data_IF_492161036367
#
_entry.id   IF_492161036367
#
_cell.length_a   1.000
_cell.length_b   1.000
_cell.length_c   1.000
_cell.angle_alpha   90.00
_cell.angle_beta   90.00
_cell.angle_gamma   90.00
#
_symmetry.space_group_name_H-M   'P 1'
#
loop_
_entity.id
_entity.type
_entity.pdbx_description
1 polymer ?
#
# COMPACT_ATOMS: atom_id res chain seq x y z
N UNK A 1 -10.92 10.53 -9.87
CA UNK A 1 -12.55 9.95 -10.02
C UNK A 1 -12.15 8.80 -9.58
N UNK A 2 -11.23 7.85 -10.22
CA UNK A 2 -11.16 6.40 -9.59
C UNK A 2 -10.44 6.42 -8.30
N UNK A 3 -9.22 6.96 -7.95
CA UNK A 3 -9.17 6.74 -6.60
C UNK A 3 -9.72 7.37 -5.74
N UNK A 4 -10.82 8.05 -5.71
CA UNK A 4 -11.87 7.58 -4.38
C UNK A 4 -12.53 6.48 -4.80
N UNK A 5 -13.05 6.27 -5.91
CA UNK A 5 -13.71 5.01 -5.71
C UNK A 5 -12.67 3.78 -4.86
N UNK A 6 -11.70 3.44 -5.70
CA UNK A 6 -10.72 2.64 -4.96
C UNK A 6 -10.28 2.79 -3.56
N UNK A 7 -10.28 3.91 -3.14
CA UNK A 7 -9.97 4.21 -1.50
C UNK A 7 -11.41 3.98 -0.90
N UNK A 8 -12.58 4.14 -1.54
CA UNK A 8 -13.99 3.37 -0.32
C UNK A 8 -14.35 1.77 -0.96
N UNK A 9 -13.69 1.43 -2.06
CA UNK A 9 -14.24 -0.35 -1.91
C UNK A 9 -12.45 -0.92 -1.42
N UNK A 10 -11.22 -0.64 -1.70
CA UNK A 10 -10.40 -0.85 -1.50
C UNK A 10 -9.75 -0.63 -0.59
N UNK A 11 -9.20 0.22 0.03
CA UNK A 11 -8.25 1.01 1.10
C UNK A 11 -9.08 1.02 2.05
N UNK A 12 -10.53 1.77 2.65
CA UNK A 12 -10.82 1.50 3.81
C UNK A 12 -11.51 0.35 4.08
N UNK A 13 -12.53 -0.40 3.71
CA UNK A 13 -12.40 -1.77 4.52
C UNK A 13 -11.50 -2.11 4.65
N UNK A 14 -10.14 -2.33 3.78
CA UNK A 14 -8.92 -3.39 4.37
C UNK A 14 -8.18 -3.00 5.46
N UNK A 15 -8.20 -1.48 5.37
CA UNK A 15 -7.57 -0.51 6.62
C UNK A 15 -8.60 -0.83 7.73
N UNK A 16 -9.91 -0.24 7.97
CA UNK A 16 -10.71 -0.37 8.99
C UNK A 16 -10.76 -2.36 9.71
N UNK A 17 -10.62 -3.00 8.72
CA UNK A 17 -10.40 -4.38 9.02
C UNK A 17 -9.65 -4.35 9.75
N UNK A 18 -8.38 -4.57 9.35
CA UNK A 18 -6.94 -4.72 10.29
C UNK A 18 -6.35 -3.90 10.71
N UNK A 19 -7.47 -2.89 11.25
CA UNK A 19 -6.43 -1.79 12.30
C UNK A 19 -7.10 -1.87 14.06
N UNK A 20 -8.04 -3.31 13.70
CA UNK A 20 -7.90 -4.12 15.61
C UNK A 20 -7.53 -5.14 15.36
N UNK A 21 -6.29 -5.19 14.37
CA UNK A 21 -5.33 -6.72 14.64
C UNK A 21 -3.96 -6.23 14.68
N UNK A 22 -3.79 -4.95 13.94
CA UNK A 22 -2.55 -4.34 13.60
C UNK A 22 -2.21 -3.01 13.71
N UNK A 23 -0.63 -3.16 13.87
CA UNK A 23 -0.42 -1.42 14.19
C UNK A 23 -0.99 -0.76 12.84
N UNK A 24 -1.48 0.90 13.22
CA UNK A 24 -1.76 1.72 12.27
C UNK A 24 -1.39 1.81 11.07
N UNK A 25 0.15 2.37 11.30
CA UNK A 25 0.73 2.08 9.66
C UNK A 25 0.81 1.01 9.20
N UNK A 26 0.94 -0.23 9.64
CA UNK A 26 0.55 -1.74 8.76
C UNK A 26 -0.76 -1.73 8.33
N UNK A 27 -2.03 -1.30 8.95
CA UNK A 27 -3.31 -1.15 7.99
C UNK A 27 -3.20 -0.30 7.24
N UNK A 28 -2.40 1.02 7.20
CA UNK A 28 -2.81 1.56 6.32
C UNK A 28 -2.20 1.25 4.86
N UNK A 29 -0.61 0.29 5.16
CA UNK A 29 0.16 -0.07 3.76
C UNK A 29 -0.96 -0.99 3.11
N UNK A 30 -1.54 -2.19 4.52
CA UNK A 30 -2.88 -2.80 3.55
C UNK A 30 -3.95 -2.45 3.32
N UNK A 31 -4.62 -1.25 3.65
CA UNK A 31 -5.44 -0.29 2.95
C UNK A 31 -4.92 -0.18 1.38
N UNK A 32 -3.79 0.59 1.14
CA UNK A 32 -2.99 0.59 -0.06
C UNK A 32 -3.21 -0.57 -1.19
N UNK A 33 -2.50 -1.84 -0.80
CA UNK A 33 -2.86 -2.88 -1.47
C UNK A 33 -4.20 -3.21 -1.68
N UNK A 34 -5.25 -3.46 -0.78
CA UNK A 34 -7.06 -3.35 -1.02
C UNK A 34 -7.01 -2.20 -1.96
N UNK A 35 -6.77 -1.25 -2.28
CA UNK A 35 -7.16 -0.22 -3.50
C UNK A 35 -6.28 -0.78 -4.63
N UNK A 36 -5.27 -1.50 -5.03
CA UNK A 36 -4.25 -1.79 -6.12
C UNK A 36 -5.34 -3.26 -6.20
N UNK A 37 -5.65 -3.91 -5.30
CA UNK A 37 -6.06 -5.11 -5.43
C UNK A 37 -7.92 -4.77 -6.34
N UNK A 38 -8.83 -3.92 -5.65
CA UNK A 38 -9.69 -3.50 -6.96
C UNK A 38 -8.89 -2.36 -8.64
N UNK A 39 -8.34 -2.07 -8.47
CA UNK A 39 -7.45 -1.69 -9.59
C UNK A 39 -7.19 -2.94 -10.46
N UNK A 40 -6.77 -3.77 -10.41
CA UNK A 40 -6.06 -4.78 -10.72
C UNK A 40 -7.27 -5.74 -11.28
N UNK A 41 -8.15 -6.13 -10.48
CA UNK A 41 -9.25 -6.63 -10.81
C UNK A 41 -10.28 -5.94 -11.68
N UNK A 42 -10.14 -4.30 -11.54
CA UNK A 42 -10.72 -3.75 -12.78
C UNK A 42 -10.02 -3.47 -13.87
N UNK A 43 -8.79 -3.84 -14.01
CA UNK A 43 -8.19 -4.33 -15.42
C UNK A 43 -8.60 -5.22 -15.71
N UNK A 44 -8.18 -6.61 -14.93
CA UNK A 44 -8.72 -7.69 -15.72
C UNK A 44 -10.36 -7.78 -16.23
N UNK A 45 -11.06 -7.17 -15.47
CA UNK A 45 -12.60 -7.08 -15.94
C UNK A 45 -12.71 -6.07 -17.41
N UNK A 46 -11.40 -5.27 -17.43
CA UNK A 46 -12.01 -4.69 -19.44
C UNK A 46 -11.23 -5.59 -20.01
N UNK A 47 -10.36 -6.27 -19.92
CA UNK A 47 -9.24 -7.20 -20.86
C UNK A 47 -9.95 -8.50 -21.19
N UNK A 48 -10.76 -9.04 -19.98
CA UNK A 48 -11.77 -10.28 -20.60
C UNK A 48 -12.74 -9.42 -21.09
N UNK A 49 -13.89 -8.38 -20.84
CA UNK A 49 -14.65 -7.91 -21.84
C UNK A 49 -14.66 -7.24 -22.98
N UNK A 50 -13.21 -6.59 -23.62
CA UNK A 50 -12.61 -6.43 -24.60
C UNK A 50 -12.09 -7.32 -25.47
N UNK A 51 -11.14 -8.68 -25.14
CA UNK A 51 -10.39 -9.52 -26.10
C UNK A 51 -11.28 -10.76 -25.46
N UNK A 52 -12.04 -11.40 -24.43
CA UNK A 52 -12.59 -12.43 -24.03
C UNK A 52 -11.28 -13.34 -23.56
N UNK A 53 -10.40 -12.91 -23.22
CA UNK A 53 -9.36 -13.83 -22.73
C UNK A 53 -9.33 -13.49 -20.98
N UNK A 54 -9.06 -14.59 -20.34
CA UNK A 54 -8.21 -14.67 -18.90
C UNK A 54 -6.98 -14.22 -18.83
N UNK A 55 -5.99 -13.44 -18.71
CA UNK A 55 -4.84 -13.72 -18.50
C UNK A 55 -4.16 -13.87 -17.00
N UNK A 56 -5.09 -12.73 -16.32
CA UNK A 56 -4.48 -12.48 -14.99
C UNK A 56 -2.89 -12.07 -14.46
N UNK A 57 -2.35 -11.56 -15.78
CA UNK A 57 -1.31 -10.91 -15.89
C UNK A 57 -1.40 -9.43 -15.48
N UNK A 58 -2.36 -8.40 -15.24
CA UNK A 58 -2.72 -7.28 -14.46
C UNK A 58 -2.87 -7.56 -13.24
N UNK A 59 -3.75 -8.71 -12.95
CA UNK A 59 -3.70 -8.70 -11.62
C UNK A 59 -2.55 -9.15 -10.59
N UNK A 60 -1.58 -9.90 -11.01
CA UNK A 60 0.02 -10.02 -10.36
C UNK A 60 0.73 -9.18 -10.66
N UNK A 61 0.84 -8.16 -11.82
CA UNK A 61 1.78 -7.23 -11.97
C UNK A 61 1.18 -6.16 -11.07
N UNK A 62 0.20 -6.00 -10.81
CA UNK A 62 -0.19 -5.39 -9.61
C UNK A 62 0.04 -5.24 -8.41
N UNK A 63 -0.35 -6.34 -7.89
CA UNK A 63 -0.07 -7.30 -6.74
C UNK A 63 1.18 -7.65 -6.51
N UNK A 64 2.09 -7.70 -6.61
CA UNK A 64 3.47 -7.81 -7.06
C UNK A 64 4.40 -6.66 -6.95
N UNK A 65 4.03 -5.66 -7.43
CA UNK A 65 4.21 -4.02 -7.44
C UNK A 65 3.94 -3.50 -5.99
N UNK A 66 2.76 -3.52 -5.47
CA UNK A 66 2.23 -3.22 -3.96
C UNK A 66 3.07 -4.09 -2.99
N UNK A 67 3.29 -4.95 -3.07
CA UNK A 67 3.87 -6.21 -1.88
C UNK A 67 5.50 -5.47 -1.91
N UNK A 68 6.14 -5.05 -3.43
CA UNK A 68 7.62 -4.87 -3.35
C UNK A 68 7.46 -3.38 -2.53
N UNK A 69 6.32 -2.17 -2.71
CA UNK A 69 6.60 -1.11 -2.59
C UNK A 69 6.19 -1.19 -1.03
N UNK A 70 5.69 -2.44 -0.18
CA UNK A 70 5.46 -1.95 1.29
C UNK A 70 6.96 -2.87 1.76
N UNK A 71 7.18 -3.98 0.90
CA UNK A 71 8.48 -4.47 1.53
C UNK A 71 9.94 -3.01 1.28
N UNK A 72 9.87 -2.41 0.17
CA UNK A 72 10.64 -1.00 0.45
C UNK A 72 10.50 -0.09 1.55
N UNK A 73 9.18 0.17 1.45
CA UNK A 73 8.96 0.98 2.76
C UNK A 73 9.33 0.47 4.39
N UNK A 74 9.24 -0.50 4.50
CA UNK A 74 9.66 -1.15 5.76
C UNK A 74 11.08 -1.21 5.61
N UNK A 75 11.44 -2.07 4.30
CA UNK A 75 12.96 -2.06 4.62
C UNK A 75 13.84 -0.83 4.38
N UNK A 76 13.82 0.21 3.77
CA UNK A 76 14.52 1.00 3.61
C UNK A 76 14.57 2.54 4.17
N UNK A 77 12.86 2.51 3.85
CA UNK A 77 12.00 4.27 4.84
C UNK A 77 12.11 4.18 6.13
N UNK A 78 11.09 2.91 6.64
CA UNK A 78 11.19 3.17 8.27
C UNK A 78 12.45 3.63 9.21
N UNK A 79 13.76 2.41 8.83
CA UNK A 79 15.14 2.69 9.17
C UNK A 79 15.40 4.30 9.02
N UNK A 80 15.32 4.70 7.72
CA UNK A 80 15.90 6.46 7.42
C UNK A 80 15.52 6.75 8.72
N UNK A 81 13.75 6.78 8.37
CA UNK A 81 13.15 7.66 9.28
C UNK A 81 13.82 7.59 10.75
N UNK A 82 13.74 6.83 11.37
CA UNK A 82 14.22 6.24 12.64
C UNK A 82 15.49 6.96 12.78
N UNK A 83 16.49 6.71 11.62
CA UNK A 83 17.73 6.94 12.16
C UNK A 83 17.64 8.71 12.38
N UNK A 84 17.12 9.56 11.67
CA UNK A 84 17.13 10.73 11.16
C UNK A 84 16.27 12.01 12.32
N UNK A 85 15.17 11.26 13.07
CA UNK A 85 14.49 11.22 14.58
C UNK A 85 15.92 11.41 15.29
N UNK A 86 16.39 9.96 15.67
CA UNK A 86 17.55 10.06 16.74
C UNK A 86 18.61 10.77 16.70
N UNK A 87 19.08 11.46 15.28
CA UNK A 87 19.84 12.65 15.15
C UNK A 87 19.47 13.73 15.44
N UNK A 88 18.12 14.09 15.39
CA UNK A 88 17.80 15.33 15.62
C UNK A 88 17.56 15.86 17.65
N UNK A 89 17.06 14.43 17.94
CA UNK A 89 17.21 14.26 19.10
C UNK A 89 18.08 14.86 19.95
N UNK A 90 19.41 13.96 19.52
CA UNK A 90 20.71 14.41 19.72
C UNK A 90 21.46 15.42 19.27
N UNK A 91 21.06 16.22 18.60
CA UNK A 91 21.16 17.51 18.29
C UNK A 91 21.05 18.15 19.07
N UNK A 92 19.78 18.12 19.79
CA UNK A 92 18.90 19.53 20.61
C UNK A 92 19.55 18.71 22.22
N UNK A 93 19.67 17.82 22.71
CA UNK A 93 20.37 17.33 23.59
C UNK A 93 21.48 17.77 23.81
N UNK A 94 22.49 18.12 23.02
CA UNK A 94 23.83 18.82 22.96
C UNK A 94 23.71 20.35 22.68
N UNK A 95 22.75 20.92 22.37
CA UNK A 95 22.77 22.46 22.43
C UNK A 95 22.38 23.04 23.72
N UNK A 96 21.75 22.33 24.60
CA UNK A 96 21.79 22.63 25.71
C UNK A 96 22.62 22.30 27.08
#
# INVERSE_FOLDING_TARGET
MFSEIFKELGYLPVRNFLSSFVPRKFANMMGVLGALCFSSLFHEYLIIGQFNIWTGEHFFFFMIHGVIMILWEAAFIEPMIRKRENFLLRSYFSSQ
#
